data_IF_170362765605
#
_entry.id   IF_170362765605
#
_cell.length_a   1.000
_cell.length_b   1.000
_cell.length_c   1.000
_cell.angle_alpha   90.00
_cell.angle_beta   90.00
_cell.angle_gamma   90.00
#
_symmetry.space_group_name_H-M   'P 1'
#
loop_
_entity.id
_entity.type
_entity.pdbx_description
1 polymer ?
#
# COMPACT_ATOMS: atom_id res chain seq x y z
N UNK A 1 32.95 -0.13 -30.88
CA UNK A 1 31.71 -0.13 -30.59
C UNK A 1 31.67 0.07 -29.36
N UNK A 2 29.82 0.93 -29.28
CA UNK A 2 28.95 1.10 -28.14
C UNK A 2 28.52 -0.32 -27.83
N UNK A 3 28.32 -1.45 -27.25
CA UNK A 3 27.58 -1.98 -27.26
C UNK A 3 26.21 -1.29 -26.67
N UNK A 4 25.02 -1.72 -26.91
CA UNK A 4 23.70 -0.39 -26.56
C UNK A 4 23.63 -1.21 -25.26
N UNK A 5 23.62 -0.28 -24.21
CA UNK A 5 22.86 -0.64 -22.96
C UNK A 5 21.17 -1.67 -23.03
N UNK A 6 21.66 -2.80 -22.71
CA UNK A 6 21.04 -3.46 -22.43
C UNK A 6 19.10 -3.09 -22.37
N UNK A 7 18.27 -2.70 -22.80
CA UNK A 7 16.89 -2.21 -22.65
C UNK A 7 16.16 -2.80 -21.36
N UNK A 8 15.83 -2.20 -20.19
CA UNK A 8 15.47 -2.77 -19.13
C UNK A 8 14.46 -3.38 -18.95
N UNK A 9 14.29 -4.60 -18.90
CA UNK A 9 12.61 -5.85 -19.20
C UNK A 9 12.04 -4.71 -17.96
N UNK A 10 10.52 -4.30 -18.48
CA UNK A 10 9.63 -4.37 -17.63
C UNK A 10 9.76 -5.13 -16.24
N UNK A 11 9.35 -4.42 -14.47
CA UNK A 11 9.11 -5.53 -13.59
C UNK A 11 7.96 -5.35 -14.02
N UNK A 12 7.89 -7.13 -14.28
CA UNK A 12 6.67 -7.54 -14.54
C UNK A 12 5.97 -8.30 -13.27
N UNK A 13 5.06 -7.72 -12.26
CA UNK A 13 5.04 -8.24 -11.19
C UNK A 13 4.25 -9.68 -11.10
N UNK A 14 4.22 -10.33 -10.52
CA UNK A 14 3.73 -11.69 -10.68
C UNK A 14 3.01 -11.62 -9.56
N UNK A 15 1.49 -12.27 -9.29
CA UNK A 15 0.74 -12.15 -8.52
C UNK A 15 1.02 -13.57 -7.21
N UNK A 16 0.86 -12.81 -6.24
CA UNK A 16 1.51 -13.56 -4.55
C UNK A 16 0.18 -14.40 -4.13
N UNK A 17 -0.93 -14.36 -5.00
CA UNK A 17 -2.33 -15.19 -5.08
C UNK A 17 -2.36 -16.18 -5.65
N UNK A 18 -1.56 -16.07 -6.99
CA UNK A 18 -2.36 -17.08 -8.15
C UNK A 18 -0.80 -17.59 -8.63
N UNK A 19 0.37 -17.16 -8.26
CA UNK A 19 1.46 -16.51 -9.70
C UNK A 19 1.67 -15.92 -10.71
N UNK A 20 0.33 -15.82 -11.22
CA UNK A 20 0.51 -15.82 -12.39
C UNK A 20 1.13 -13.92 -12.94
N UNK A 21 1.19 -13.83 -14.21
CA UNK A 21 2.04 -12.31 -14.34
C UNK A 21 0.92 -11.47 -14.26
N UNK A 22 1.81 -10.15 -13.67
CA UNK A 22 0.32 -9.17 -14.29
C UNK A 22 0.65 -8.58 -15.40
N UNK A 23 -0.35 -7.77 -15.96
CA UNK A 23 -0.37 -7.28 -16.96
C UNK A 23 -0.60 -5.84 -16.82
N UNK A 24 -0.04 -5.19 -17.50
CA UNK A 24 -0.11 -3.17 -17.53
C UNK A 24 -1.72 -2.77 -18.30
N UNK A 25 -2.16 -2.44 -17.64
CA UNK A 25 -3.30 -1.62 -17.56
C UNK A 25 -3.57 -0.21 -18.01
N UNK A 26 -4.46 0.24 -18.63
CA UNK A 26 -4.42 1.55 -18.45
C UNK A 26 -5.69 2.15 -18.99
N UNK A 27 -6.37 3.11 -18.98
CA UNK A 27 -7.34 4.10 -19.02
C UNK A 27 -7.87 3.56 -20.33
N UNK A 28 -9.19 3.23 -20.47
CA UNK A 28 -9.80 2.40 -22.02
C UNK A 28 -9.94 1.01 -22.13
N UNK A 29 -8.80 0.25 -21.72
CA UNK A 29 -8.50 -1.01 -21.32
C UNK A 29 -10.03 -1.79 -20.43
N UNK A 30 -10.29 -3.30 -21.45
CA UNK A 30 -11.61 -3.59 -20.65
C UNK A 30 -10.95 -4.24 -19.10
N UNK A 31 -9.82 -4.33 -18.94
CA UNK A 31 -8.94 -4.83 -17.49
C UNK A 31 -8.86 -3.52 -16.55
N UNK A 32 -8.66 -2.39 -17.20
CA UNK A 32 -8.85 -1.24 -16.16
C UNK A 32 -9.72 -1.44 -15.29
N UNK A 33 -9.12 -1.40 -13.90
CA UNK A 33 -10.38 -0.94 -12.56
C UNK A 33 -11.06 0.12 -12.32
N UNK A 34 -10.98 1.22 -12.82
CA UNK A 34 -11.20 2.38 -13.22
C UNK A 34 -12.19 3.36 -14.41
N UNK A 35 -13.20 3.69 -14.28
CA UNK A 35 -13.94 4.30 -15.24
C UNK A 35 -12.61 5.77 -15.70
N UNK A 36 -12.16 6.18 -14.73
CA UNK A 36 -11.56 7.71 -15.07
C UNK A 36 -9.81 7.65 -14.64
N UNK A 37 -9.44 8.33 -15.72
CA UNK A 37 -7.75 7.80 -15.54
C UNK A 37 -6.93 8.04 -14.76
N UNK A 38 -6.61 7.39 -13.76
CA UNK A 38 -5.62 7.06 -12.55
C UNK A 38 -4.49 6.66 -13.12
N UNK A 39 -4.05 6.32 -14.01
CA UNK A 39 -2.97 6.61 -14.77
C UNK A 39 -2.65 5.13 -14.85
N UNK A 40 -1.30 4.71 -15.45
CA UNK A 40 -1.45 2.86 -15.30
C UNK A 40 -1.16 2.03 -14.22
N UNK A 41 -1.79 0.58 -14.55
CA UNK A 41 -2.19 -0.02 -13.37
C UNK A 41 -1.38 -1.78 -13.87
N UNK A 42 -0.64 -2.07 -12.79
CA UNK A 42 -0.86 -3.85 -13.16
C UNK A 42 -2.02 -4.29 -12.65
N UNK A 43 -2.50 -4.64 -13.41
CA UNK A 43 -3.57 -6.10 -13.26
C UNK A 43 -3.20 -7.78 -12.80
N UNK A 44 -3.59 -8.65 -12.21
CA UNK A 44 -3.69 -9.70 -12.68
C UNK A 44 -5.43 -10.16 -12.65
N UNK A 45 -5.50 -10.63 -14.20
CA UNK A 45 -7.13 -10.71 -14.12
C UNK A 45 -7.55 -11.67 -13.88
N UNK A 46 -6.80 -12.82 -13.89
CA UNK A 46 -7.50 -13.83 -12.66
C UNK A 46 -7.81 -14.08 -11.37
N UNK A 47 -7.02 -13.27 -10.41
CA UNK A 47 -7.21 -12.66 -9.29
C UNK A 47 -7.79 -11.50 -8.86
N UNK A 48 -8.13 -10.62 -10.08
CA UNK A 48 -8.71 -9.25 -10.15
C UNK A 48 -7.51 -8.49 -9.01
N UNK A 49 -6.23 -8.78 -8.95
CA UNK A 49 -5.69 -8.20 -8.01
C UNK A 49 -4.66 -6.93 -9.16
N UNK A 50 -4.74 -5.27 -8.19
CA UNK A 50 -4.00 -4.90 -9.01
C UNK A 50 -3.43 -4.13 -7.71
N UNK A 51 -2.17 -3.28 -8.81
CA UNK A 51 -1.27 -2.02 -7.97
C UNK A 51 -1.09 -1.02 -9.00
N UNK A 52 -0.84 0.23 -8.35
CA UNK A 52 -0.71 1.30 -9.04
C UNK A 52 0.73 1.30 -9.56
N UNK A 53 1.21 2.11 -10.64
CA UNK A 53 2.72 2.72 -11.03
C UNK A 53 2.72 3.87 -10.35
N UNK A 54 4.38 3.82 -9.60
CA UNK A 54 4.91 4.87 -8.79
C UNK A 54 5.13 6.15 -10.03
N UNK A 55 4.85 7.16 -9.17
CA UNK A 55 4.47 8.60 -10.07
C UNK A 55 6.21 8.60 -10.58
N UNK A 56 5.53 9.42 -11.66
CA UNK A 56 7.03 9.31 -12.94
C UNK A 56 7.99 8.21 -13.14
N UNK A 57 7.74 7.12 -12.85
CA UNK A 57 8.23 6.09 -13.18
C UNK A 57 8.10 5.83 -14.65
N UNK A 58 9.85 6.04 -15.46
CA UNK A 58 9.86 5.72 -17.00
C UNK A 58 9.66 3.82 -17.30
N UNK A 59 9.80 3.06 -15.92
CA UNK A 59 9.89 1.76 -16.34
C UNK A 59 8.62 0.74 -15.77
N UNK A 60 6.95 2.03 -15.24
CA UNK A 60 6.62 1.62 -14.69
C UNK A 60 6.42 0.54 -13.77
N UNK A 61 7.12 0.93 -13.04
CA UNK A 61 7.73 0.47 -11.40
C UNK A 61 6.72 0.43 -10.22
N UNK A 62 6.00 -0.82 -10.03
CA UNK A 62 5.11 -1.31 -9.20
C UNK A 62 5.33 -0.07 -7.55
N UNK A 63 3.85 0.24 -6.93
CA UNK A 63 4.00 0.68 -5.77
C UNK A 63 4.55 -0.23 -4.76
N UNK A 64 3.97 -1.65 -5.52
CA UNK A 64 4.30 -2.73 -4.04
C UNK A 64 3.63 -3.99 -4.69
N UNK A 65 2.89 -4.90 -3.75
CA UNK A 65 2.25 -5.40 -3.77
C UNK A 65 0.95 -5.57 -4.90
N UNK A 66 0.37 -6.37 -5.77
CA UNK A 66 -1.01 -7.06 -6.43
C UNK A 66 -1.39 -6.94 -4.81
N UNK A 67 -3.03 -6.05 -5.22
CA UNK A 67 -4.06 -5.93 -3.77
C UNK A 67 -5.16 -6.65 -4.95
N UNK A 68 -5.80 -7.78 -3.98
CA UNK A 68 -7.18 -8.25 -4.44
C UNK A 68 -8.46 -7.71 -3.60
N UNK A 69 -9.50 -7.60 -4.27
CA UNK A 69 -10.28 -7.13 -3.10
C UNK A 69 -10.11 -7.22 -1.73
N UNK A 70 -9.93 -8.63 -0.98
CA UNK A 70 -10.24 -8.68 0.45
C UNK A 70 -8.79 -7.44 1.11
N UNK A 71 -7.49 -7.53 0.11
CA UNK A 71 -6.61 -6.78 0.37
C UNK A 71 -7.08 -4.88 0.44
N UNK A 72 -7.60 -5.20 -0.49
CA UNK A 72 -7.40 -3.32 -0.77
C UNK A 72 -8.79 -2.88 0.45
N UNK A 73 -9.70 -3.84 0.89
CA UNK A 73 -10.31 -3.51 1.71
C UNK A 73 -9.73 -3.40 3.45
N UNK A 74 -9.27 -4.40 3.38
CA UNK A 74 -7.93 -4.10 4.80
C UNK A 74 -7.46 -2.93 4.57
N UNK A 75 -6.54 -2.65 3.64
CA UNK A 75 -5.65 -1.59 3.54
C UNK A 75 -6.64 -0.44 3.72
N UNK A 76 -7.95 -0.05 3.25
CA UNK A 76 -8.55 1.01 3.07
C UNK A 76 -9.05 1.33 4.79
N UNK A 77 -9.51 -0.02 5.93
CA UNK A 77 -9.80 0.15 6.75
C UNK A 77 -8.29 0.28 8.03
N UNK A 78 -7.03 0.09 7.14
CA UNK A 78 -6.24 0.20 7.99
C UNK A 78 -5.89 1.33 7.73
N UNK A 79 -6.23 1.96 6.45
CA UNK A 79 -5.78 3.61 6.63
C UNK A 79 -6.88 4.80 7.49
N UNK A 80 -7.57 4.11 7.45
CA UNK A 80 -9.19 4.73 8.73
C UNK A 80 -9.00 4.32 9.48
N UNK A 81 -8.30 3.64 9.96
CA UNK A 81 -7.76 3.05 11.80
C UNK A 81 -6.21 4.29 12.05
N UNK A 82 -5.77 4.32 11.27
CA UNK A 82 -4.40 5.23 10.99
C UNK A 82 -4.73 6.87 11.03
N UNK A 83 -6.15 7.19 10.65
CA UNK A 83 -6.34 8.82 10.44
C UNK A 83 -6.93 9.28 11.73
N UNK A 84 -7.08 8.97 13.19
CA UNK A 84 -6.67 9.13 13.92
C UNK A 84 -5.71 9.76 14.85
N UNK A 85 -4.83 8.46 14.50
CA UNK A 85 -3.02 8.67 14.88
C UNK A 85 -2.63 9.87 14.28
N UNK A 86 -2.56 10.15 12.49
CA UNK A 86 -2.06 10.97 11.88
C UNK A 86 -2.69 12.59 12.29
N UNK A 87 -3.75 12.69 12.68
CA UNK A 87 -4.55 13.95 13.13
C UNK A 87 -4.01 14.70 14.47
N UNK A 88 -4.23 13.11 15.12
CA UNK A 88 -3.12 13.23 16.05
C UNK A 88 -1.81 14.09 16.58
N UNK A 89 -1.15 13.72 15.63
CA UNK A 89 0.23 13.83 15.09
C UNK A 89 0.86 14.86 14.76
N UNK A 90 -0.84 15.48 13.61
CA UNK A 90 -0.48 16.10 12.53
C UNK A 90 -0.36 17.85 13.78
N UNK A 91 -1.87 17.95 14.42
CA UNK A 91 -2.06 18.49 16.06
C UNK A 91 -0.70 18.66 16.70
N UNK A 92 0.22 17.76 16.95
CA UNK A 92 0.81 18.01 18.32
C UNK A 92 2.39 18.47 17.68
N UNK A 93 2.68 17.90 16.69
CA UNK A 93 4.19 17.53 15.96
C UNK A 93 3.78 18.88 14.51
N UNK A 94 3.48 19.47 14.26
CA UNK A 94 3.07 20.27 13.23
C UNK A 94 3.32 20.19 12.15
N UNK A 95 3.00 18.53 11.71
CA UNK A 95 3.78 17.99 10.40
C UNK A 95 2.47 17.79 9.58
N UNK A 96 2.91 17.56 8.42
CA UNK A 96 1.58 17.34 7.29
C UNK A 96 1.34 15.70 7.38
N UNK A 97 -0.04 15.91 6.75
CA UNK A 97 -0.80 14.26 6.76
C UNK A 97 0.28 12.93 6.01
N UNK A 98 0.91 13.38 4.94
CA UNK A 98 2.20 12.50 4.29
C UNK A 98 3.22 11.97 5.38
N UNK A 99 3.82 13.02 5.77
CA UNK A 99 5.17 12.75 7.29
C UNK A 99 3.93 12.37 8.39
N UNK A 100 3.24 12.65 8.75
CA UNK A 100 2.25 11.96 10.11
C UNK A 100 2.47 10.10 9.90
N UNK A 101 1.60 10.16 8.59
CA UNK A 101 1.18 8.64 8.18
C UNK A 101 2.21 7.85 8.22
N UNK A 102 3.54 8.35 7.08
CA UNK A 102 4.56 7.52 6.89
C UNK A 102 5.37 7.00 8.65
N UNK A 103 5.43 8.25 9.44
CA UNK A 103 5.91 7.90 10.62
C UNK A 103 4.79 7.09 11.34
N UNK A 104 3.19 7.31 11.76
CA UNK A 104 2.55 6.13 12.39
C UNK A 104 2.49 4.88 11.64
N UNK A 105 2.52 5.09 10.25
CA UNK A 105 2.85 3.16 9.18
C UNK A 105 4.47 3.15 10.04
N UNK A 106 5.26 3.56 9.71
CA UNK A 106 6.84 3.29 10.52
C UNK A 106 6.67 2.45 11.94
N UNK A 107 5.45 3.71 12.59
CA UNK A 107 5.39 3.08 14.25
C UNK A 107 4.99 1.42 14.14
N UNK A 108 3.70 1.00 13.76
CA UNK A 108 3.15 0.20 13.87
C UNK A 108 4.03 -1.11 12.91
N UNK A 109 4.37 -0.83 11.70
CA UNK A 109 5.80 -1.89 11.42
C UNK A 109 6.69 -2.33 12.39
N UNK A 110 7.21 -1.39 13.16
CA UNK A 110 8.27 -1.56 14.35
C UNK A 110 7.78 -2.56 15.27
N UNK A 111 6.41 -2.26 15.81
CA UNK A 111 5.90 -2.51 16.64
C UNK A 111 5.42 -4.17 16.43
N UNK A 112 5.02 -4.39 15.73
CA UNK A 112 4.75 -5.57 15.18
C UNK A 112 5.58 -6.43 14.80
N UNK A 113 6.98 -5.91 14.44
CA UNK A 113 8.67 -6.91 14.17
C UNK A 113 8.61 -6.86 12.97
N UNK A 114 7.44 -6.41 11.84
CA UNK A 114 7.26 -7.07 10.56
C UNK A 114 8.03 -6.40 9.48
N UNK A 115 8.90 -7.54 8.90
CA UNK A 115 9.94 -7.43 7.76
C UNK A 115 9.44 -6.95 6.44
N UNK A 116 8.94 -5.55 6.20
CA UNK A 116 8.30 -5.30 4.77
C UNK A 116 9.38 -4.68 4.46
N UNK A 117 9.17 -4.67 2.38
CA UNK A 117 10.69 -3.99 1.96
C UNK A 117 10.32 -2.05 1.64
N UNK A 118 9.53 -1.57 2.44
CA UNK A 118 8.79 -0.21 2.46
C UNK A 118 8.17 -0.15 3.33
N UNK A 119 8.25 0.99 4.24
CA UNK A 119 7.17 1.06 5.17
C UNK A 119 6.34 1.60 5.18
N UNK A 120 5.19 1.34 3.83
CA UNK A 120 3.70 1.43 3.24
C UNK A 120 2.71 0.66 3.50
N UNK A 121 1.83 0.70 2.68
CA UNK A 121 0.50 0.38 2.87
C UNK A 121 0.65 -0.67 2.03
N UNK A 122 0.61 -0.25 0.84
CA UNK A 122 1.06 -1.15 -0.37
C UNK A 122 2.32 -1.86 0.09
N UNK A 123 3.39 -2.32 0.91
CA UNK A 123 4.01 -3.62 1.04
C UNK A 123 2.94 -4.41 2.04
N UNK A 124 1.95 -4.13 3.02
CA UNK A 124 1.63 -5.00 3.98
C UNK A 124 0.99 -6.14 2.81
N UNK A 125 1.01 -7.45 3.79
CA UNK A 125 0.30 -8.77 3.71
C UNK A 125 -1.19 -8.44 4.08
N UNK A 126 -2.40 -9.63 3.82
CA UNK A 126 -3.70 -9.33 4.60
C UNK A 126 -3.41 -9.78 5.60
N UNK A 127 -2.70 -10.85 6.36
CA UNK A 127 -2.63 -11.05 8.04
C UNK A 127 -2.53 -9.82 8.31
N UNK A 128 -1.10 -8.75 7.39
CA UNK A 128 -0.13 -7.87 8.40
C UNK A 128 -1.10 -6.85 8.67
N UNK A 129 -1.90 -6.35 7.74
CA UNK A 129 -2.94 -5.51 7.78
C UNK A 129 -4.07 -5.85 8.59
N UNK A 130 -4.17 -7.27 8.88
CA UNK A 130 -5.09 -7.67 10.15
C UNK A 130 -4.44 -7.22 11.79
N UNK A 131 -3.17 -7.52 11.76
CA UNK A 131 -2.40 -7.38 12.54
C UNK A 131 -2.28 -6.10 12.95
N UNK A 132 -2.04 -5.21 11.97
CA UNK A 132 -2.08 -3.87 12.03
C UNK A 132 -3.27 -2.96 12.68
N UNK A 133 -4.20 -3.24 12.07
CA UNK A 133 -5.68 -2.65 12.07
C UNK A 133 -6.07 -3.17 14.01
N UNK A 134 -5.79 -4.45 14.50
CA UNK A 134 -6.21 -4.66 15.36
C UNK A 134 -5.20 -4.21 16.55
N UNK A 135 -4.01 -4.29 16.42
CA UNK A 135 -2.62 -3.42 17.35
C UNK A 135 -3.48 -1.76 17.65
N UNK A 136 -3.45 -1.09 16.30
CA UNK A 136 -4.04 0.40 16.58
C UNK A 136 -5.33 0.54 16.88
N UNK A 137 -6.16 -0.44 17.12
CA UNK A 137 -7.43 -0.21 18.00
C UNK A 137 -7.03 -0.69 19.54
N UNK A 138 -6.33 -1.62 20.03
CA UNK A 138 -5.98 -1.80 21.28
C UNK A 138 -5.24 -1.02 21.92
N UNK A 139 -4.01 0.16 20.83
CA UNK A 139 -3.34 1.29 21.36
C UNK A 139 -4.42 2.33 21.52
N UNK A 140 -5.25 2.67 20.77
CA UNK A 140 -6.40 3.11 20.96
C UNK A 140 -7.46 3.06 22.07
N UNK A 141 -7.94 2.04 22.31
CA UNK A 141 -8.78 1.59 23.56
C UNK A 141 -7.56 2.40 25.03
N UNK A 142 -6.33 1.67 25.09
CA UNK A 142 -5.93 1.85 26.42
C UNK A 142 -5.58 3.35 26.30
N UNK A 143 -5.28 4.06 25.61
CA UNK A 143 -4.87 5.72 25.53
C UNK A 143 -6.75 6.59 26.12
N UNK A 144 -7.85 5.80 25.79
CA UNK A 144 -8.94 5.92 26.13
C UNK A 144 -8.95 5.72 27.40
N UNK A 145 -8.68 4.55 28.16
CA UNK A 145 -8.69 3.96 29.35
C UNK A 145 -8.09 5.37 30.45
N UNK A 146 -6.95 5.56 30.24
CA UNK A 146 -5.43 6.56 31.02
C UNK A 146 -6.54 7.66 30.63
N UNK A 147 -7.50 8.18 30.05
CA UNK A 147 -7.94 9.66 29.39
C UNK A 147 -9.19 9.74 30.65
N UNK A 148 -9.76 8.83 31.18
CA UNK A 148 -10.98 8.49 31.70
C UNK A 148 -11.34 8.49 33.01
N UNK A 149 -9.99 7.86 33.54
CA UNK A 149 -9.33 7.91 35.01
C UNK A 149 -8.43 9.50 35.94
#
# INVERSE_FOLDING_TARGET
MRVGRPIPVLPQPVCDDCGAKANLARAGDETYPYLEDHGPVWICTACQAWIGVRARSKHNAPLGRLANAALRERKSQLHDALEPLVAAKMRRDGVNAFAARGKAMKWVIASLGMAVATPSIHALSLEQCEQAIQFIAEFQASRHSDRTA
#
